data_IF_092034172410
#
_entry.id   IF_092034172410
#
_cell.length_a   1.000
_cell.length_b   1.000
_cell.length_c   1.000
_cell.angle_alpha   90.00
_cell.angle_beta   90.00
_cell.angle_gamma   90.00
#
_symmetry.space_group_name_H-M   'P 1'
#
loop_
_entity.id
_entity.type
_entity.pdbx_description
1 polymer ?
#
# COMPACT_ATOMS: atom_id res chain seq x y z
N UNK A 1 14.85 24.67 15.32
CA UNK A 1 15.69 23.25 15.26
C UNK A 1 14.96 23.38 16.91
N UNK A 2 13.99 22.13 17.47
CA UNK A 2 13.70 22.09 18.76
C UNK A 2 14.61 20.80 19.26
N UNK A 3 15.69 20.99 19.75
CA UNK A 3 16.88 19.46 20.06
C UNK A 3 16.47 18.99 21.97
N UNK A 4 15.81 17.85 22.17
CA UNK A 4 15.84 17.23 22.78
C UNK A 4 14.48 17.47 23.81
N UNK A 5 13.95 16.47 24.49
CA UNK A 5 12.97 16.35 25.55
C UNK A 5 11.32 16.65 25.20
N UNK A 6 10.33 16.33 26.05
CA UNK A 6 9.28 15.92 25.56
C UNK A 6 8.37 16.88 25.56
N UNK A 7 9.15 18.43 25.50
CA UNK A 7 7.95 19.35 25.58
C UNK A 7 7.52 19.98 24.43
N UNK A 8 6.34 21.20 24.70
CA UNK A 8 5.93 21.48 23.27
C UNK A 8 6.59 23.07 23.20
N UNK A 9 7.02 23.14 21.94
CA UNK A 9 7.76 24.51 20.97
C UNK A 9 6.71 25.31 20.77
N UNK A 10 6.08 25.99 20.20
CA UNK A 10 5.14 27.30 19.35
C UNK A 10 5.75 28.16 19.23
N UNK A 11 5.82 28.33 17.60
CA UNK A 11 5.81 29.85 17.01
C UNK A 11 4.14 30.50 16.52
N UNK A 12 4.44 31.32 17.27
CA UNK A 12 2.80 32.60 18.01
C UNK A 12 3.26 33.86 16.68
N UNK A 13 2.11 34.04 15.90
CA UNK A 13 2.18 35.51 15.69
C UNK A 13 3.30 35.90 14.49
N UNK A 14 3.87 34.94 14.02
CA UNK A 14 4.66 35.07 12.72
C UNK A 14 4.39 34.36 11.50
N UNK A 15 4.95 35.31 10.38
CA UNK A 15 4.75 34.53 9.41
C UNK A 15 6.11 33.57 8.88
N UNK A 16 5.76 32.07 9.04
CA UNK A 16 6.86 31.29 8.70
C UNK A 16 7.39 30.67 7.42
N UNK A 17 7.77 30.87 6.49
CA UNK A 17 7.62 30.42 5.04
C UNK A 17 8.69 29.35 4.84
N UNK A 18 8.98 28.05 4.66
CA UNK A 18 9.98 27.02 4.31
C UNK A 18 10.63 27.38 2.71
N UNK A 19 11.60 28.15 2.77
CA UNK A 19 12.00 28.01 0.97
C UNK A 19 12.74 26.24 0.69
N UNK A 20 12.70 26.48 -0.55
CA UNK A 20 13.27 25.52 -1.54
C UNK A 20 14.53 23.70 -0.32
N UNK A 21 15.44 24.71 -0.21
CA UNK A 21 16.36 24.60 0.32
C UNK A 21 16.26 24.34 2.17
N UNK A 22 15.42 25.17 2.90
CA UNK A 22 15.23 25.05 4.04
C UNK A 22 14.92 23.77 4.81
N UNK A 23 15.19 23.67 5.90
CA UNK A 23 14.60 22.03 6.65
C UNK A 23 14.00 22.69 7.88
N UNK A 24 12.24 22.60 8.17
CA UNK A 24 12.32 22.56 9.41
C UNK A 24 12.17 20.93 10.27
N UNK A 25 13.00 21.08 11.37
CA UNK A 25 13.13 19.71 11.53
C UNK A 25 12.96 19.54 13.33
N UNK A 26 12.11 18.87 13.98
CA UNK A 26 11.66 18.10 14.90
C UNK A 26 12.35 17.04 15.40
N UNK A 27 13.50 17.65 16.40
CA UNK A 27 14.18 16.20 16.43
C UNK A 27 14.10 15.96 18.48
N UNK A 28 12.87 15.43 18.86
CA UNK A 28 12.33 15.53 19.60
C UNK A 28 11.43 15.97 20.26
N UNK A 29 10.38 15.99 21.27
CA UNK A 29 9.13 16.49 21.74
C UNK A 29 8.16 17.01 20.70
N UNK A 30 7.11 18.15 21.18
CA UNK A 30 6.64 18.80 19.98
C UNK A 30 6.65 20.30 19.11
N UNK A 31 7.06 20.33 17.72
CA UNK A 31 6.76 21.76 17.84
C UNK A 31 5.56 22.15 16.90
N UNK A 32 4.95 23.30 17.37
CA UNK A 32 3.48 23.66 16.94
C UNK A 32 4.01 24.37 16.13
N UNK A 33 3.75 24.95 14.59
CA UNK A 33 3.64 25.88 13.97
C UNK A 33 3.08 26.59 14.15
N UNK A 34 2.93 27.85 13.33
CA UNK A 34 1.60 28.70 13.02
C UNK A 34 0.32 28.23 12.91
N UNK A 35 -0.54 28.80 13.11
CA UNK A 35 -1.89 28.43 13.07
C UNK A 35 -2.30 28.31 11.59
N UNK A 36 -2.69 27.46 11.17
CA UNK A 36 -2.89 27.49 9.87
C UNK A 36 -1.91 27.11 8.93
N UNK A 37 -0.47 26.78 9.37
CA UNK A 37 0.76 27.01 8.47
C UNK A 37 0.70 25.86 7.33
N UNK A 38 1.05 26.77 6.22
CA UNK A 38 1.09 26.11 4.69
C UNK A 38 2.30 25.81 4.46
N UNK A 39 2.27 24.25 4.05
CA UNK A 39 3.85 24.03 3.45
C UNK A 39 4.03 23.74 2.11
N UNK A 40 4.95 24.37 1.12
CA UNK A 40 5.13 24.75 0.09
C UNK A 40 6.32 23.73 -0.82
N UNK A 41 7.26 24.29 0.36
CA UNK A 41 8.69 24.16 -0.16
C UNK A 41 9.47 23.51 0.61
N UNK A 42 10.63 22.91 0.41
CA UNK A 42 11.65 22.28 1.29
C UNK A 42 11.33 21.35 2.08
N UNK A 43 11.91 20.93 3.40
CA UNK A 43 11.92 19.62 3.97
C UNK A 43 11.05 19.94 5.66
N UNK A 44 10.43 19.04 6.15
CA UNK A 44 9.27 19.02 7.11
C UNK A 44 10.24 17.68 7.53
N UNK A 45 10.93 17.79 8.55
CA UNK A 45 12.08 16.70 8.67
C UNK A 45 11.65 15.87 10.57
N UNK A 46 10.90 14.82 10.52
CA UNK A 46 11.12 13.82 11.72
C UNK A 46 12.51 13.37 12.11
N UNK A 47 12.72 13.46 13.36
CA UNK A 47 13.79 13.09 13.96
C UNK A 47 13.77 12.53 15.38
N UNK A 48 12.89 11.62 15.44
CA UNK A 48 11.84 11.49 16.61
C UNK A 48 10.88 12.45 17.39
N UNK A 49 10.93 13.51 16.83
CA UNK A 49 10.18 14.41 17.07
C UNK A 49 8.81 14.64 16.33
N UNK A 50 7.54 15.59 16.98
CA UNK A 50 6.50 15.75 15.82
C UNK A 50 6.47 17.18 15.55
N UNK A 51 6.02 17.42 14.55
CA UNK A 51 5.40 18.75 13.70
C UNK A 51 4.06 18.72 13.82
N UNK A 52 3.40 19.68 14.24
CA UNK A 52 1.80 19.95 14.41
C UNK A 52 1.47 21.15 13.95
N UNK A 53 0.43 21.78 13.80
CA UNK A 53 0.03 22.98 13.79
C UNK A 53 -1.65 23.09 13.96
N UNK A 54 -2.43 24.33 14.20
CA UNK A 54 -3.66 23.91 14.82
C UNK A 54 -4.27 24.91 13.53
N UNK A 55 -5.78 24.47 12.58
CA UNK A 55 -6.09 23.47 12.86
C UNK A 55 -5.73 22.02 12.46
N UNK A 56 -4.66 22.13 11.35
CA UNK A 56 -3.97 21.44 10.83
C UNK A 56 -2.69 21.64 10.45
N UNK A 57 -1.65 21.37 9.43
CA UNK A 57 -0.49 21.61 8.53
C UNK A 57 -0.84 21.27 6.97
N UNK A 58 -1.21 22.20 6.12
CA UNK A 58 -1.70 21.40 4.72
C UNK A 58 -0.50 21.72 4.04
N UNK A 59 -0.23 20.31 3.22
CA UNK A 59 1.26 19.96 2.78
C UNK A 59 1.11 20.58 1.42
N UNK A 60 1.28 21.44 0.42
CA UNK A 60 1.04 21.65 -0.68
C UNK A 60 1.98 21.59 -1.65
N UNK A 61 3.11 20.65 -0.84
CA UNK A 61 3.87 20.82 -1.97
C UNK A 61 5.26 20.29 -1.32
N UNK A 62 6.74 20.49 -1.34
CA UNK A 62 8.18 19.77 -0.45
C UNK A 62 8.15 18.63 -0.61
N UNK A 63 8.87 18.33 0.94
CA UNK A 63 9.35 16.92 1.74
C UNK A 63 9.16 16.95 2.71
N UNK A 64 7.81 15.77 3.48
CA UNK A 64 7.52 15.08 4.77
C UNK A 64 9.14 14.32 4.77
N UNK A 65 9.62 13.64 5.60
CA UNK A 65 10.72 12.50 5.86
C UNK A 65 11.17 12.92 7.35
N UNK A 66 11.77 11.31 7.37
CA UNK A 66 12.24 11.55 8.85
C UNK A 66 11.56 10.19 9.71
N UNK A 67 12.04 10.08 10.89
CA UNK A 67 11.16 8.65 11.79
C UNK A 67 10.05 10.16 12.94
N UNK A 68 9.26 10.15 13.06
CA UNK A 68 8.70 10.82 13.82
C UNK A 68 7.07 11.46 14.01
N UNK A 69 6.02 11.95 14.69
CA UNK A 69 5.23 12.43 14.89
C UNK A 69 4.54 13.58 13.59
N UNK A 70 3.14 13.50 12.81
CA UNK A 70 2.86 14.60 12.28
C UNK A 70 1.98 14.73 12.59
N UNK A 71 1.68 16.58 13.11
CA UNK A 71 -0.19 16.88 12.85
C UNK A 71 -0.81 17.05 11.62
N UNK A 72 -0.10 17.24 10.49
CA UNK A 72 -0.96 17.72 9.40
C UNK A 72 -1.66 16.25 8.27
N UNK A 73 -2.66 16.46 8.18
CA UNK A 73 -3.60 15.37 7.50
C UNK A 73 -3.82 16.00 6.00
N UNK A 74 -3.39 16.83 6.08
CA UNK A 74 -3.97 17.12 4.29
C UNK A 74 -3.08 17.48 3.00
N UNK A 75 -2.65 16.40 2.55
CA UNK A 75 -1.80 16.68 1.61
C UNK A 75 -2.57 17.09 -0.17
N UNK A 76 -2.37 18.23 -0.28
CA UNK A 76 -2.18 18.29 -2.37
C UNK A 76 -1.18 17.97 -2.98
N UNK A 77 0.39 17.89 -2.29
CA UNK A 77 1.07 17.79 -3.56
C UNK A 77 2.69 17.69 -2.13
N UNK A 78 3.76 17.44 -3.07
CA UNK A 78 4.83 17.35 -2.55
C UNK A 78 5.25 15.29 -2.20
N UNK A 79 5.93 15.37 -1.76
CA UNK A 79 6.54 13.76 -1.12
C UNK A 79 6.82 13.11 0.35
N UNK A 80 5.91 12.47 0.68
CA UNK A 80 5.94 11.60 2.25
C UNK A 80 6.65 10.51 1.48
N UNK A 81 8.03 10.53 2.95
CA UNK A 81 9.28 10.07 2.66
C UNK A 81 9.74 8.90 4.38
N UNK A 82 8.84 8.33 4.70
CA UNK A 82 9.47 7.81 6.07
C UNK A 82 11.15 7.24 6.01
N UNK A 83 11.28 7.94 7.02
CA UNK A 83 13.43 7.75 7.04
C UNK A 83 14.20 8.63 6.43
N UNK A 84 15.37 8.56 7.11
CA UNK A 84 16.28 9.45 6.17
C UNK A 84 17.49 8.51 5.57
N UNK A 85 17.88 7.46 5.97
CA UNK A 85 18.88 6.83 4.70
C UNK A 85 18.35 5.39 4.65
N UNK A 86 17.23 5.15 4.56
CA UNK A 86 16.54 3.85 4.38
C UNK A 86 15.46 3.54 5.64
N UNK A 87 14.28 2.82 5.83
CA UNK A 87 13.32 2.68 6.31
C UNK A 87 13.24 3.31 7.59
N UNK A 88 12.18 3.61 7.20
CA UNK A 88 11.53 4.39 8.94
C UNK A 88 9.63 4.49 9.42
N UNK A 89 9.34 5.66 9.79
CA UNK A 89 8.15 5.12 10.18
C UNK A 89 7.58 7.01 10.50
N UNK A 90 6.12 7.54 10.32
CA UNK A 90 5.63 8.47 10.57
C UNK A 90 4.40 8.26 10.87
N UNK A 91 4.05 8.71 12.38
CA UNK A 91 2.96 8.49 12.90
C UNK A 91 1.80 9.73 12.66
N UNK A 92 0.90 9.56 11.66
CA UNK A 92 -0.34 11.15 11.52
C UNK A 92 -1.00 11.00 12.52
N UNK A 93 -1.21 11.78 13.11
CA UNK A 93 -2.45 12.18 14.46
C UNK A 93 -3.49 12.87 14.19
N UNK A 94 -4.02 12.61 12.82
CA UNK A 94 -5.16 13.50 12.23
C UNK A 94 -5.94 13.27 11.16
N UNK A 95 -5.54 11.76 10.75
CA UNK A 95 -5.79 11.19 9.13
C UNK A 95 -4.68 11.53 8.55
N UNK A 96 -4.94 10.88 7.22
CA UNK A 96 -4.17 10.94 6.02
C UNK A 96 -5.02 11.27 4.84
N UNK A 97 -4.92 11.87 3.94
CA UNK A 97 -5.87 12.65 2.79
C UNK A 97 -4.63 12.81 1.94
N UNK A 98 -4.40 12.43 0.91
CA UNK A 98 -3.25 12.23 -0.31
C UNK A 98 -4.30 12.36 -1.68
N UNK A 99 -3.88 13.81 -2.22
CA UNK A 99 -4.32 14.20 -3.46
C UNK A 99 -3.50 13.15 -4.22
N UNK A 100 -3.75 13.91 -5.59
CA UNK A 100 -3.14 13.40 -7.02
C UNK A 100 -1.74 14.10 -7.16
N UNK A 101 -0.94 14.76 -6.70
CA UNK A 101 -0.11 15.52 -6.73
C UNK A 101 0.98 15.44 -6.08
N UNK A 102 0.58 14.49 -4.83
CA UNK A 102 1.73 13.63 -3.79
C UNK A 102 2.08 12.21 -4.18
N UNK A 103 3.37 12.32 -3.94
CA UNK A 103 4.26 11.10 -3.82
C UNK A 103 4.05 10.46 -2.60
N UNK A 104 4.18 9.17 -2.18
CA UNK A 104 3.93 8.38 -1.46
C UNK A 104 5.44 7.66 -1.68
N UNK A 105 6.68 7.77 -1.05
CA UNK A 105 7.84 7.06 -1.70
C UNK A 105 8.25 5.68 -0.34
N UNK A 106 8.14 4.53 -0.36
CA UNK A 106 8.59 3.71 0.33
C UNK A 106 9.92 3.14 -0.03
N UNK A 107 10.52 2.63 1.03
CA UNK A 107 11.21 2.02 0.94
C UNK A 107 11.27 0.40 1.85
N UNK A 108 12.07 -0.73 1.58
CA UNK A 108 12.06 -1.71 1.53
C UNK A 108 13.22 -2.63 1.34
N UNK A 109 13.76 -2.51 2.37
CA UNK A 109 15.01 -3.99 2.90
C UNK A 109 14.99 -5.06 3.39
N UNK A 110 13.56 -5.43 3.87
CA UNK A 110 13.85 -6.89 4.12
C UNK A 110 12.21 -6.64 5.28
N UNK A 111 11.63 -8.11 6.23
CA UNK A 111 10.67 -7.42 6.48
C UNK A 111 9.74 -6.96 7.41
N UNK A 112 10.92 -6.33 8.29
CA UNK A 112 11.09 -6.33 9.66
C UNK A 112 10.04 -4.81 9.59
N UNK A 113 9.14 -4.46 10.36
CA UNK A 113 8.69 -3.27 10.36
C UNK A 113 9.58 -2.38 11.06
N UNK A 114 9.43 -0.71 9.83
CA UNK A 114 9.92 0.35 10.34
C UNK A 114 11.30 0.28 10.18
N UNK A 115 12.12 -0.91 10.09
CA UNK A 115 13.76 -0.96 10.13
C UNK A 115 14.32 -2.25 8.99
N UNK A 116 13.02 -2.55 8.38
CA UNK A 116 12.94 -3.49 7.13
C UNK A 116 12.32 -3.08 6.26
N UNK A 117 11.45 -1.93 6.26
CA UNK A 117 10.52 -1.56 5.52
C UNK A 117 9.75 -0.09 6.14
N UNK A 118 9.23 1.00 5.03
CA UNK A 118 9.01 2.34 5.63
C UNK A 118 7.46 1.87 6.22
N UNK A 119 6.94 2.46 7.14
CA UNK A 119 5.66 2.65 7.60
C UNK A 119 4.90 3.93 8.10
N UNK A 120 3.55 3.95 7.59
CA UNK A 120 3.01 5.35 7.67
C UNK A 120 1.62 4.54 8.94
N UNK A 121 1.95 5.13 10.02
CA UNK A 121 0.68 4.88 11.34
C UNK A 121 -0.49 5.79 11.11
N UNK A 122 -1.29 5.90 10.70
CA UNK A 122 -2.56 6.54 10.46
C UNK A 122 -3.51 6.43 11.96
N UNK A 123 -3.50 7.49 12.90
CA UNK A 123 -4.87 8.04 13.57
C UNK A 123 -6.06 8.32 12.97
N UNK A 124 -6.74 7.99 12.53
CA UNK A 124 -8.17 8.36 11.72
C UNK A 124 -8.36 8.06 10.27
N UNK A 125 -9.51 8.36 9.43
CA UNK A 125 -9.30 7.76 8.73
C UNK A 125 -8.65 8.18 7.14
N UNK A 126 -8.00 7.20 6.37
CA UNK A 126 -7.03 7.46 5.24
C UNK A 126 -7.97 7.48 4.22
N UNK A 127 -7.37 8.45 2.99
CA UNK A 127 -8.40 8.49 2.09
C UNK A 127 -6.80 8.52 0.52
N UNK A 128 -6.96 7.88 -0.34
CA UNK A 128 -6.05 8.09 -1.58
C UNK A 128 -6.65 8.64 -2.90
N UNK A 129 -6.02 9.41 -3.09
CA UNK A 129 -6.85 9.88 -4.40
C UNK A 129 -6.01 10.02 -5.77
N UNK A 130 -5.93 8.92 -6.37
CA UNK A 130 -4.86 8.77 -7.33
C UNK A 130 -3.71 9.42 -7.21
N UNK A 131 -3.16 8.93 -5.97
CA UNK A 131 -1.72 9.26 -5.38
C UNK A 131 -1.02 8.86 -5.98
N UNK A 132 0.73 9.24 -6.36
CA UNK A 132 1.38 8.39 -6.43
C UNK A 132 2.38 7.47 -5.98
N UNK A 133 2.40 6.29 -5.95
CA UNK A 133 3.12 5.08 -5.13
C UNK A 133 4.50 4.79 -5.36
N UNK A 134 5.74 5.56 -5.56
CA UNK A 134 6.88 5.42 -5.34
C UNK A 134 7.74 3.93 -4.30
N UNK A 135 7.29 2.96 -4.57
CA UNK A 135 7.93 1.85 -3.70
C UNK A 135 9.58 1.62 -4.45
N UNK A 136 10.23 0.72 -3.20
CA UNK A 136 11.88 0.85 -3.99
C UNK A 136 12.55 -0.18 -2.83
N UNK A 137 12.03 -1.80 -3.70
CA UNK A 137 12.71 -2.88 -2.80
C UNK A 137 14.42 -2.93 -2.83
N UNK A 138 15.25 -2.68 -2.28
CA UNK A 138 16.96 -2.86 -2.14
C UNK A 138 17.16 -3.84 -1.90
N UNK A 139 16.42 -4.79 -0.56
CA UNK A 139 17.32 -6.23 -0.03
C UNK A 139 16.03 -6.92 -0.64
N UNK A 140 16.39 -8.77 -0.80
CA UNK A 140 15.72 -9.93 -0.91
C UNK A 140 14.52 -9.70 0.08
N UNK A 141 13.17 -10.14 -0.67
CA UNK A 141 11.91 -10.37 -0.21
C UNK A 141 11.33 -11.80 -0.14
N UNK A 142 11.21 -12.39 0.76
CA UNK A 142 10.33 -13.50 0.87
C UNK A 142 9.29 -13.59 0.25
N UNK A 143 9.19 -14.57 -0.62
CA UNK A 143 7.32 -14.34 -1.24
C UNK A 143 7.07 -14.98 -0.37
N UNK A 144 5.29 -14.15 -0.60
CA UNK A 144 4.45 -13.85 0.44
C UNK A 144 4.45 -13.60 1.70
N UNK A 145 6.38 -12.69 1.70
CA UNK A 145 6.16 -11.51 3.22
C UNK A 145 5.01 -10.77 2.69
N UNK A 146 4.18 -10.26 3.70
CA UNK A 146 3.46 -9.09 3.77
C UNK A 146 4.19 -7.81 4.60
N UNK A 147 3.71 -6.83 3.84
CA UNK A 147 4.46 -5.27 4.09
C UNK A 147 3.14 -4.35 4.76
N UNK A 148 3.29 -4.42 5.81
CA UNK A 148 2.19 -3.66 6.04
C UNK A 148 2.45 -2.08 6.12
N UNK A 149 2.73 -1.45 5.23
CA UNK A 149 3.50 -0.35 4.89
C UNK A 149 2.14 1.15 5.47
N UNK A 150 0.81 0.97 5.30
CA UNK A 150 -0.10 1.94 6.33
C UNK A 150 -0.47 0.98 7.04
N UNK A 151 -0.50 1.77 8.62
CA UNK A 151 -1.93 1.16 9.36
C UNK A 151 -2.18 1.87 9.81
N UNK A 152 -3.76 1.74 9.93
CA UNK A 152 -5.13 2.81 9.81
C UNK A 152 -5.49 1.66 11.40
N UNK A 153 -5.43 2.66 12.47
CA UNK A 153 -5.61 1.69 13.56
C UNK A 153 -6.89 2.38 14.10
N UNK A 154 -7.82 3.11 13.46
CA UNK A 154 -8.77 3.48 12.94
C UNK A 154 -9.72 2.08 13.03
N UNK A 155 -11.06 2.35 12.92
CA UNK A 155 -12.10 1.13 12.17
C UNK A 155 -12.19 1.35 10.87
N UNK A 156 -12.39 2.86 10.45
CA UNK A 156 -12.54 3.18 8.99
C UNK A 156 -11.90 2.65 8.29
N UNK A 157 -12.38 1.97 7.08
CA UNK A 157 -11.48 1.88 5.41
C UNK A 157 -10.63 2.67 5.14
N UNK A 158 -9.60 2.19 4.55
CA UNK A 158 -9.16 3.19 3.34
C UNK A 158 -9.87 3.49 2.41
N UNK A 159 -9.74 4.71 1.90
CA UNK A 159 -10.83 4.98 0.45
C UNK A 159 -9.89 5.44 -0.26
N UNK A 160 -10.19 5.02 -1.88
CA UNK A 160 -9.64 5.38 -3.10
C UNK A 160 -8.18 4.49 -3.36
N UNK A 161 -7.53 4.32 -3.96
CA UNK A 161 -6.74 4.32 -4.37
C UNK A 161 -5.20 4.60 -5.07
N UNK A 162 -4.04 4.09 -5.06
CA UNK A 162 -2.80 4.79 -5.80
C UNK A 162 -3.42 4.52 -7.42
N UNK A 163 -2.60 5.43 -7.78
CA UNK A 163 -2.17 5.50 -9.40
C UNK A 163 -2.34 4.29 -10.21
N UNK A 164 -3.09 3.60 -11.01
CA UNK A 164 -3.39 3.07 -11.62
C UNK A 164 -2.97 1.41 -10.53
N UNK A 165 -3.02 1.43 -9.45
CA UNK A 165 -2.56 0.48 -8.38
C UNK A 165 -4.37 0.50 -7.76
N UNK A 166 -5.07 -0.24 -8.20
CA UNK A 166 -6.54 -0.72 -7.83
C UNK A 166 -5.93 -2.21 -6.94
N UNK A 167 -6.97 -2.63 -6.24
CA UNK A 167 -6.73 -3.74 -5.14
C UNK A 167 -6.10 -4.85 -6.17
N UNK A 168 -5.35 -5.91 -5.69
CA UNK A 168 -4.95 -6.78 -6.06
C UNK A 168 -3.60 -6.86 -7.36
N UNK A 169 -3.07 -5.00 -7.79
CA UNK A 169 -2.59 -4.64 -8.77
C UNK A 169 -1.03 -4.96 -8.33
N UNK A 170 -0.76 -6.05 -9.50
CA UNK A 170 0.70 -6.42 -9.40
C UNK A 170 1.72 -4.99 -10.05
N UNK A 171 2.94 -4.97 -9.48
CA UNK A 171 3.32 -4.33 -9.91
C UNK A 171 5.46 -4.83 -9.51
N UNK A 172 6.52 -4.28 -10.02
CA UNK A 172 7.62 -4.82 -10.34
C UNK A 172 8.42 -3.95 -9.33
N UNK A 173 9.17 -4.13 -8.64
CA UNK A 173 10.72 -3.12 -8.18
C UNK A 173 11.58 -4.06 -8.01
N UNK A 174 13.07 -3.43 -8.78
CA UNK A 174 14.15 -4.48 -8.62
C UNK A 174 13.74 -5.78 -8.75
N UNK A 175 13.47 -6.22 -9.85
CA UNK A 175 12.91 -7.68 -10.61
C UNK A 175 12.15 -8.89 -9.22
N UNK A 176 11.86 -7.41 -8.59
CA UNK A 176 10.74 -8.95 -7.59
C UNK A 176 9.11 -8.13 -7.77
N UNK A 177 8.21 -8.99 -7.99
CA UNK A 177 6.76 -8.81 -8.47
C UNK A 177 6.33 -8.48 -6.75
N UNK A 178 5.31 -7.61 -6.86
CA UNK A 178 4.76 -7.31 -5.85
C UNK A 178 2.86 -7.05 -6.40
N UNK A 179 2.27 -7.42 -4.85
CA UNK A 179 1.02 -7.03 -5.04
C UNK A 179 0.20 -5.89 -3.84
N UNK A 180 -0.68 -5.18 -4.37
CA UNK A 180 -1.06 -4.13 -3.39
C UNK A 180 -2.27 -4.91 -2.92
N UNK A 181 -2.71 -4.53 -1.44
CA UNK A 181 -4.27 -4.93 -0.69
C UNK A 181 -4.46 -4.03 0.14
N UNK A 182 -5.77 -3.55 -0.10
CA UNK A 182 -5.89 -2.16 0.90
C UNK A 182 -6.60 -2.66 1.82
N UNK A 183 -7.20 -3.64 1.90
CA UNK A 183 -7.84 -4.32 3.40
C UNK A 183 -7.09 -5.58 4.24
N UNK A 184 -5.73 -5.49 4.75
CA UNK A 184 -5.01 -6.39 5.25
C UNK A 184 -4.94 -6.20 6.76
N UNK A 185 -4.02 -7.12 7.60
CA UNK A 185 -4.02 -6.48 9.32
C UNK A 185 -5.79 -6.62 9.57
N UNK A 186 -6.05 -5.68 10.38
CA UNK A 186 -6.97 -4.89 11.08
C UNK A 186 -8.07 -5.38 10.19
N UNK A 187 -8.25 -5.37 8.81
CA UNK A 187 -9.40 -5.51 7.27
C UNK A 187 -9.14 -4.10 7.06
N UNK A 188 -8.27 -2.78 7.24
CA UNK A 188 -8.67 -1.50 6.99
C UNK A 188 -7.07 -1.19 6.80
N UNK A 189 -5.92 -1.90 6.51
CA UNK A 189 -4.56 -1.63 6.44
C UNK A 189 -4.14 -2.10 5.05
N UNK A 190 -3.62 -1.38 4.52
CA UNK A 190 -2.79 -1.11 2.96
C UNK A 190 -1.44 -2.16 3.17
N UNK A 191 -1.34 -3.27 2.71
CA UNK A 191 -0.10 -4.22 2.77
C UNK A 191 0.46 -4.24 1.12
N UNK A 192 1.65 -4.37 0.90
CA UNK A 192 2.06 -4.78 -0.34
C UNK A 192 2.86 -5.62 0.08
N UNK A 193 2.61 -7.06 -0.68
CA UNK A 193 2.68 -8.08 -0.55
C UNK A 193 3.63 -8.76 -1.72
N UNK A 194 4.87 -9.49 -0.96
CA UNK A 194 5.64 -9.89 -2.43
C UNK A 194 4.98 -10.96 -2.99
N UNK A 195 5.13 -10.93 -4.52
CA UNK A 195 4.32 -12.08 -5.36
C UNK A 195 5.10 -12.80 -6.13
N UNK A 196 4.90 -14.14 -6.59
CA UNK A 196 5.44 -15.00 -7.41
C UNK A 196 4.83 -14.81 -8.62
N UNK A 197 3.84 -13.96 -8.58
CA UNK A 197 3.23 -13.82 -10.37
C UNK A 197 2.86 -15.15 -10.88
N UNK A 198 2.48 -15.88 -9.89
CA UNK A 198 1.78 -17.36 -10.09
C UNK A 198 0.08 -17.34 -10.08
N UNK A 199 -0.42 -17.20 -10.89
CA UNK A 199 -1.62 -17.60 -10.84
C UNK A 199 -1.82 -18.81 -9.67
N UNK A 200 -3.25 -18.46 -8.75
CA UNK A 200 -3.20 -19.19 -7.14
C UNK A 200 -4.99 -19.81 -7.61
N UNK A 201 -5.32 -20.83 -7.43
CA UNK A 201 -6.83 -21.29 -7.62
C UNK A 201 -6.98 -21.20 -6.20
N UNK A 202 -8.02 -20.34 -5.54
CA UNK A 202 -8.10 -19.97 -4.78
C UNK A 202 -9.85 -20.60 -4.49
N UNK A 203 -10.45 -20.97 -5.02
CA UNK A 203 -11.65 -21.97 -4.66
C UNK A 203 -12.18 -22.64 -5.57
N UNK A 204 -13.37 -23.70 -4.77
CA UNK A 204 -13.71 -24.63 -5.71
C UNK A 204 -15.37 -24.43 -5.58
N UNK A 205 -16.84 -24.91 -6.39
CA UNK A 205 -17.49 -24.71 -5.93
C UNK A 205 -18.39 -25.67 -6.78
N UNK A 206 -18.88 -27.11 -6.43
CA UNK A 206 -19.93 -27.57 -7.28
C UNK A 206 -21.65 -27.09 -7.09
N UNK A 207 -21.97 -27.05 -8.49
CA UNK A 207 -23.59 -26.12 -8.96
C UNK A 207 -24.46 -27.13 -8.69
N UNK A 208 -25.79 -26.76 -8.70
CA UNK A 208 -26.84 -27.63 -9.23
C UNK A 208 -26.72 -27.71 -10.44
N UNK A 209 -26.94 -29.47 -10.91
CA UNK A 209 -27.29 -29.88 -11.73
C UNK A 209 -25.32 -30.51 -12.02
N UNK A 210 -24.44 -30.15 -11.22
CA UNK A 210 -23.02 -31.01 -11.29
C UNK A 210 -22.47 -30.40 -12.17
N UNK A 211 -22.18 -29.41 -12.73
CA UNK A 211 -21.33 -28.09 -12.73
C UNK A 211 -20.56 -27.80 -11.95
N UNK A 212 -19.37 -27.12 -12.41
CA UNK A 212 -18.30 -27.07 -11.48
C UNK A 212 -17.54 -26.10 -11.42
N UNK A 213 -17.72 -24.85 -10.83
CA UNK A 213 -16.77 -23.85 -10.54
C UNK A 213 -15.35 -23.60 -10.35
N UNK A 214 -14.17 -22.82 -10.59
CA UNK A 214 -12.70 -22.74 -10.25
C UNK A 214 -13.35 -21.43 -10.20
N UNK A 215 -12.74 -20.95 -8.81
CA UNK A 215 -12.04 -19.59 -9.15
C UNK A 215 -10.12 -19.40 -8.57
N UNK A 216 -9.78 -18.45 -9.30
CA UNK A 216 -8.34 -17.99 -8.39
C UNK A 216 -8.81 -16.65 -8.47
N UNK A 217 -7.42 -16.08 -8.66
CA UNK A 217 -6.42 -14.79 -8.19
C UNK A 217 -5.34 -15.16 -8.84
N UNK A 218 -4.78 -13.61 -9.85
CA UNK A 218 -4.24 -13.35 -10.93
C UNK A 218 -3.74 -12.27 -10.94
N UNK A 219 -2.88 -11.83 -12.28
CA UNK A 219 -2.97 -10.41 -12.57
C UNK A 219 -4.46 -9.67 -13.07
N UNK A 220 -4.42 -8.47 -12.80
CA UNK A 220 -5.75 -7.88 -13.04
C UNK A 220 -5.94 -7.41 -14.41
N UNK A 221 -6.56 -8.23 -14.95
CA UNK A 221 -7.40 -7.75 -16.61
C UNK A 221 -6.75 -8.93 -17.51
N UNK A 222 -5.90 -9.63 -16.73
CA UNK A 222 -5.22 -10.65 -17.16
C UNK A 222 -5.77 -12.15 -17.46
N UNK A 223 -5.64 -12.83 -19.15
CA UNK A 223 -6.60 -13.49 -19.38
C UNK A 223 -5.88 -15.30 -18.66
N UNK A 224 -6.51 -16.11 -18.06
CA UNK A 224 -6.47 -17.20 -17.73
C UNK A 224 -6.72 -18.51 -18.59
N UNK A 225 -6.34 -19.67 -18.96
CA UNK A 225 -6.44 -20.94 -19.09
C UNK A 225 -6.63 -21.38 -18.28
N UNK A 226 -8.15 -22.42 -18.68
CA UNK A 226 -8.20 -23.22 -17.46
C UNK A 226 -8.04 -24.76 -18.24
N UNK A 227 -7.50 -25.86 -17.02
CA UNK A 227 -7.28 -26.98 -17.92
C UNK A 227 -8.20 -28.08 -17.03
N UNK A 228 -8.57 -28.91 -17.26
CA UNK A 228 -9.10 -30.12 -16.59
C UNK A 228 -8.64 -31.37 -17.34
N UNK A 229 -8.37 -32.35 -15.97
CA UNK A 229 -8.17 -33.85 -16.01
C UNK A 229 -9.16 -34.53 -15.43
N UNK A 230 -9.54 -35.58 -15.67
CA UNK A 230 -9.77 -37.05 -14.92
C UNK A 230 -9.03 -37.05 -13.99
N UNK A 231 -7.78 -37.54 -14.66
CA UNK A 231 -6.82 -37.63 -13.23
C UNK A 231 -5.19 -36.98 -13.55
N UNK A 232 -4.21 -37.13 -12.58
CA UNK A 232 -3.18 -36.30 -12.38
C UNK A 232 -2.01 -36.15 -13.38
N UNK A 233 -1.76 -37.54 -14.17
CA UNK A 233 -0.85 -37.61 -15.26
C UNK A 233 -0.87 -36.95 -16.16
N UNK A 234 0.50 -36.29 -16.36
CA UNK A 234 0.55 -34.93 -17.25
C UNK A 234 0.01 -34.96 -18.50
N UNK A 235 -0.66 -35.83 -18.83
CA UNK A 235 -0.88 -35.97 -20.49
C UNK A 235 -2.49 -35.87 -20.57
N UNK A 236 -3.20 -35.97 -20.03
CA UNK A 236 -4.71 -36.00 -20.17
C UNK A 236 -5.01 -34.50 -19.99
N UNK A 237 -4.04 -33.60 -19.61
CA UNK A 237 -4.88 -32.05 -19.89
C UNK A 237 -5.57 -31.70 -20.61
N UNK A 238 -7.21 -30.86 -20.62
CA UNK A 238 -7.47 -30.39 -21.93
C UNK A 238 -7.94 -28.99 -21.08
N UNK A 239 -7.60 -28.56 -22.28
CA UNK A 239 -8.27 -27.04 -22.38
C UNK A 239 -9.66 -26.78 -22.01
N UNK A 240 -10.03 -26.09 -21.06
CA UNK A 240 -12.01 -25.73 -21.12
C UNK A 240 -12.31 -24.66 -21.76
N UNK A 241 -11.50 -23.70 -21.51
CA UNK A 241 -11.49 -22.26 -21.93
C UNK A 241 -10.77 -21.33 -21.33
N UNK A 242 -11.35 -20.20 -21.33
CA UNK A 242 -10.40 -18.75 -20.48
C UNK A 242 -11.71 -18.03 -19.84
N UNK A 243 -10.87 -17.71 -18.58
CA UNK A 243 -11.49 -16.71 -17.51
C UNK A 243 -10.18 -15.08 -17.63
N UNK A 244 -11.09 -13.90 -17.43
CA UNK A 244 -10.31 -12.98 -17.74
C UNK A 244 -10.77 -12.39 -16.11
N UNK A 245 -9.61 -12.23 -15.78
CA UNK A 245 -9.72 -12.02 -14.17
C UNK A 245 -10.09 -9.90 -14.15
N UNK A 246 -11.30 -9.95 -12.94
CA UNK A 246 -11.31 -8.81 -12.63
C UNK A 246 -10.30 -7.48 -11.71
N UNK A 247 -11.15 -5.97 -11.84
CA UNK A 247 -10.14 -5.11 -11.35
C UNK A 247 -9.31 -5.76 -10.36
N UNK A 248 -9.74 -7.08 -9.73
CA UNK A 248 -9.17 -7.37 -8.17
C UNK A 248 -8.41 -8.57 -8.49
N UNK A 249 -8.09 -8.94 -9.48
CA UNK A 249 -7.49 -9.86 -10.24
C UNK A 249 -8.31 -11.41 -9.95
N UNK A 250 -9.04 -11.14 -9.64
CA UNK A 250 -10.48 -12.58 -9.61
C UNK A 250 -10.54 -12.95 -10.51
N UNK A 251 -10.54 -14.56 -11.51
CA UNK A 251 -11.49 -15.30 -12.36
C UNK A 251 -12.43 -16.00 -11.80
N UNK A 252 -12.67 -16.67 -12.39
CA UNK A 252 -13.86 -17.59 -12.33
C UNK A 252 -14.38 -18.09 -13.58
N UNK A 253 -14.35 -19.51 -13.65
CA UNK A 253 -14.74 -20.20 -14.86
C UNK A 253 -15.90 -21.74 -14.42
N UNK A 254 -16.66 -21.68 -14.94
CA UNK A 254 -17.24 -22.70 -14.82
C UNK A 254 -17.13 -24.11 -16.03
N UNK A 255 -16.78 -25.25 -15.48
CA UNK A 255 -16.60 -26.85 -16.10
C UNK A 255 -18.15 -26.92 -16.40
N UNK A 256 -18.70 -26.62 -17.75
CA UNK A 256 -19.87 -27.63 -17.84
C UNK A 256 -19.80 -28.57 -17.92
N UNK A 257 -19.07 -29.66 -17.69
CA UNK A 257 -18.93 -30.78 -18.31
C UNK A 257 -18.66 -31.75 -17.07
N UNK A 258 -18.31 -30.94 -15.81
CA UNK A 258 -17.76 -31.91 -14.99
C UNK A 258 -18.71 -32.66 -14.60
N UNK A 259 -19.61 -32.64 -14.55
CA UNK A 259 -21.14 -33.97 -13.81
C UNK A 259 -20.66 -35.13 -14.76
N UNK A 260 -20.06 -35.61 -15.97
CA UNK A 260 -19.60 -36.37 -16.58
C UNK A 260 -18.65 -36.98 -16.29
N UNK A 261 -17.89 -36.67 -15.66
CA UNK A 261 -16.56 -37.14 -14.89
C UNK A 261 -16.75 -37.34 -13.33
N UNK A 262 -16.74 -38.57 -12.68
CA UNK A 262 -16.82 -38.87 -11.42
C UNK A 262 -15.44 -38.06 -10.42
N UNK A 263 -14.48 -37.89 -11.27
CA UNK A 263 -13.44 -37.18 -10.27
C UNK A 263 -13.05 -36.19 -11.74
N UNK A 264 -12.35 -35.11 -11.36
CA UNK A 264 -11.96 -33.45 -12.30
C UNK A 264 -10.72 -33.11 -11.20
N UNK A 265 -9.88 -32.96 -11.67
CA UNK A 265 -8.86 -32.09 -11.71
C UNK A 265 -8.46 -30.87 -11.87
N UNK A 266 -8.05 -29.70 -11.40
CA UNK A 266 -7.86 -28.29 -12.09
C UNK A 266 -7.10 -27.94 -12.32
N UNK A 267 -5.90 -26.93 -13.22
CA UNK A 267 -4.97 -25.98 -12.59
C UNK A 267 -5.05 -24.59 -13.85
N UNK A 268 -4.76 -23.86 -13.77
CA UNK A 268 -4.77 -22.57 -14.17
C UNK A 268 -3.25 -22.06 -15.11
N UNK A 269 -3.10 -21.94 -16.18
CA UNK A 269 -2.24 -20.99 -16.85
C UNK A 269 -2.58 -19.38 -16.92
N UNK A 270 -1.80 -18.55 -16.87
CA UNK A 270 -1.97 -17.06 -17.08
C UNK A 270 -0.45 -16.56 -17.48
N UNK A 271 -0.42 -15.17 -17.96
CA UNK A 271 0.69 -14.80 -18.70
C UNK A 271 1.84 -14.45 -18.06
#
# INVERSE_FOLDING_TARGET
RKSAGNGLAQINNIGLTNTATGVIQGSGGTIRLPNGYVHSEGTLRLSSGTLTAIPTITVLGGRLEGTGGFGGSQFVGGTISPGLNGPGSITFHSGLQLGEAVTVALDASGPEPRTGYDQLEVQGTVSITNTVLQFTATGPIPIGTKLLVITNDSTDTITGTFSGKPEAALFASNLQLFRIRYAEGSGNDLAIVRDDGGVKLTGRRLLPGGQFEVRGLGTNGAIYSIYASPDVPTNSWQLLGTSTADSSGNFLFTDPNAFQFPRRFYYSTGP
#
